data_IF_409189980286
#
_entry.id   IF_409189980286
#
_cell.length_a   1.000
_cell.length_b   1.000
_cell.length_c   1.000
_cell.angle_alpha   90.00
_cell.angle_beta   90.00
_cell.angle_gamma   90.00
#
_symmetry.space_group_name_H-M   'P 1'
#
loop_
_entity.id
_entity.type
_entity.pdbx_description
1 polymer ?
#
# COMPACT_ATOMS: atom_id res chain seq x y z
N UNK A 1 7.11 -2.18 -6.61
CA UNK A 1 5.78 -2.77 -6.17
C UNK A 1 5.10 -3.60 -7.58
N UNK A 2 4.04 -4.16 -7.17
CA UNK A 2 3.22 -5.10 -8.15
C UNK A 2 1.92 -4.79 -7.83
N UNK A 3 1.03 -4.91 -9.43
CA UNK A 3 -0.28 -4.77 -9.53
C UNK A 3 -1.08 -5.42 -10.02
N UNK A 4 -2.47 -5.73 -10.23
CA UNK A 4 -3.32 -6.89 -11.51
C UNK A 4 -3.60 -5.16 -11.40
N UNK A 5 -4.30 -5.89 -13.17
CA UNK A 5 -5.12 -4.78 -13.79
C UNK A 5 -6.12 -5.20 -14.54
N UNK A 6 -7.35 -4.42 -14.07
CA UNK A 6 -8.67 -4.89 -15.26
C UNK A 6 -9.15 -3.73 -16.13
N UNK A 7 -9.92 -3.48 -16.67
CA UNK A 7 -10.36 -2.41 -17.61
C UNK A 7 -10.94 -1.74 -16.15
N UNK A 8 -10.02 -0.34 -15.94
CA UNK A 8 -10.30 0.58 -15.77
C UNK A 8 -10.65 0.32 -13.68
N UNK A 9 -10.16 -0.57 -13.48
CA UNK A 9 -9.48 -1.48 -12.08
C UNK A 9 -8.54 -1.86 -11.35
N UNK A 10 -8.28 -1.78 -10.15
CA UNK A 10 -6.87 -2.59 -9.85
C UNK A 10 -7.22 -3.57 -8.60
N UNK A 11 -7.40 -5.01 -8.80
CA UNK A 11 -8.19 -5.71 -7.56
C UNK A 11 -7.34 -6.02 -6.45
N UNK A 12 -5.76 -5.77 -7.33
CA UNK A 12 -4.83 -6.43 -6.50
C UNK A 12 -3.63 -5.51 -6.16
N UNK A 13 -2.91 -5.19 -5.69
CA UNK A 13 -1.72 -4.10 -5.19
C UNK A 13 -0.98 -4.78 -3.94
N UNK A 14 0.52 -4.78 -4.42
CA UNK A 14 1.41 -4.68 -3.16
C UNK A 14 2.95 -3.82 -3.99
N UNK A 15 2.87 -3.52 -2.56
CA UNK A 15 4.20 -2.23 -1.99
C UNK A 15 4.69 -2.73 -1.42
N UNK A 16 6.26 -3.04 -1.26
CA UNK A 16 7.07 -3.45 -0.41
C UNK A 16 8.36 -2.32 -0.30
N UNK A 17 8.78 -2.56 1.00
CA UNK A 17 10.16 -1.95 0.85
C UNK A 17 10.97 -2.96 1.24
N UNK A 18 12.02 -2.69 0.09
CA UNK A 18 13.37 -3.66 0.96
C UNK A 18 14.42 -3.31 1.17
N UNK A 19 14.94 -3.68 2.32
CA UNK A 19 16.17 -3.02 2.91
C UNK A 19 17.22 -4.32 2.23
N UNK A 20 18.69 -3.42 2.43
CA UNK A 20 19.76 -4.63 1.82
C UNK A 20 20.65 -4.80 3.23
N UNK A 21 20.52 -6.40 3.31
CA UNK A 21 21.07 -6.73 4.34
C UNK A 21 22.67 -7.90 4.55
N UNK A 22 22.89 -7.97 2.88
CA UNK A 22 24.47 -7.94 2.30
C UNK A 22 24.71 -7.11 1.06
N UNK A 23 26.12 -7.13 1.05
CA UNK A 23 26.65 -6.66 0.01
C UNK A 23 27.32 -7.25 -0.62
N UNK A 24 27.82 -8.60 -0.26
CA UNK A 24 28.53 -9.48 -1.60
C UNK A 24 28.03 -11.14 -0.82
N UNK A 25 27.27 -11.87 -1.64
CA UNK A 25 26.30 -11.43 -2.27
C UNK A 25 25.31 -10.53 -2.15
N UNK A 26 25.39 -9.34 -2.94
CA UNK A 26 23.98 -8.44 -2.50
C UNK A 26 22.63 -9.43 -2.22
N UNK A 27 22.36 -9.10 -0.99
CA UNK A 27 21.43 -9.63 0.13
C UNK A 27 19.73 -8.66 0.46
N UNK A 28 18.63 -8.92 0.07
CA UNK A 28 17.70 -7.84 0.25
C UNK A 28 16.70 -8.70 1.25
N UNK A 29 16.32 -7.95 2.05
CA UNK A 29 14.78 -8.75 2.76
C UNK A 29 13.85 -7.87 2.24
N UNK A 30 12.14 -8.18 1.65
CA UNK A 30 11.17 -7.26 2.09
C UNK A 30 11.03 -7.31 3.45
N UNK A 31 10.95 -5.75 4.48
CA UNK A 31 10.94 -5.64 5.26
C UNK A 31 9.64 -4.91 5.58
N UNK A 32 9.12 -4.58 4.60
CA UNK A 32 7.61 -4.17 4.68
C UNK A 32 6.79 -4.47 4.09
N UNK A 33 5.48 -4.11 4.08
CA UNK A 33 4.31 -4.92 3.07
C UNK A 33 2.93 -3.82 3.23
N UNK A 34 2.90 -3.36 2.16
CA UNK A 34 1.18 -2.78 2.03
C UNK A 34 0.54 -4.01 0.86
N UNK A 35 -0.40 -4.43 1.31
CA UNK A 35 -1.37 -5.10 0.07
C UNK A 35 -2.82 -4.86 0.02
N UNK A 36 -3.40 -5.16 -0.89
CA UNK A 36 -4.64 -5.33 -1.00
C UNK A 36 -5.02 -6.18 -2.55
N UNK A 37 -5.78 -6.78 -1.73
CA UNK A 37 -6.48 -7.91 -3.07
C UNK A 37 -8.19 -8.01 -2.66
N UNK A 38 -9.07 -7.56 -3.04
CA UNK A 38 -10.35 -7.64 -2.76
C UNK A 38 -11.21 -9.37 -3.04
N UNK A 39 -10.44 -9.79 -3.65
CA UNK A 39 -10.99 -11.49 -4.34
C UNK A 39 -10.51 -12.47 -3.53
N UNK A 40 -9.58 -12.70 -2.74
CA UNK A 40 -8.97 -13.65 -2.12
C UNK A 40 -9.63 -13.89 -0.87
N UNK A 41 -9.75 -15.68 -0.84
CA UNK A 41 -10.31 -16.03 0.72
C UNK A 41 -10.05 -15.26 1.92
N UNK A 42 -8.82 -15.26 1.77
CA UNK A 42 -7.36 -15.11 2.62
C UNK A 42 -7.11 -13.32 2.11
N UNK A 43 -7.81 -12.77 1.33
CA UNK A 43 -7.49 -11.64 0.23
C UNK A 43 -7.38 -10.25 2.05
N UNK A 44 -7.03 -9.14 1.53
CA UNK A 44 -6.54 -7.90 2.86
C UNK A 44 -7.81 -6.71 1.58
N UNK A 45 -8.57 -6.38 2.10
CA UNK A 45 -9.55 -5.06 1.33
C UNK A 45 -9.03 -4.31 2.08
N UNK A 46 -8.55 -3.30 1.74
CA UNK A 46 -7.61 -2.01 2.03
C UNK A 46 -8.77 -0.23 2.24
N UNK A 47 -10.21 -0.97 1.44
CA UNK A 47 -11.14 -0.20 1.55
C UNK A 47 -12.44 -0.83 2.26
N UNK A 48 -12.44 -1.71 3.27
CA UNK A 48 -12.80 -2.52 3.85
C UNK A 48 -12.22 -2.42 5.28
N UNK A 49 -11.29 -2.59 5.34
CA UNK A 49 -10.20 -3.26 6.54
C UNK A 49 -9.50 -1.81 7.17
N UNK A 50 -9.34 -0.90 6.26
CA UNK A 50 -8.64 0.53 6.39
C UNK A 50 -7.21 -0.01 5.88
N UNK A 51 -6.67 0.91 5.69
CA UNK A 51 -4.71 0.72 5.59
C UNK A 51 -4.01 0.60 6.76
N UNK A 52 -3.42 -0.44 6.18
CA UNK A 52 -2.57 -1.42 7.17
C UNK A 52 -0.92 -1.84 6.86
N UNK A 53 -0.17 -1.30 7.36
CA UNK A 53 1.34 -1.87 7.38
C UNK A 53 1.64 -3.20 7.96
N UNK A 54 2.60 -4.13 7.52
CA UNK A 54 3.11 -4.75 8.07
C UNK A 54 4.41 -4.85 7.94
N UNK A 55 4.64 -4.86 9.13
CA UNK A 55 6.61 -4.93 9.37
C UNK A 55 6.83 -6.05 9.89
N UNK A 56 8.07 -6.42 9.16
CA UNK A 56 8.78 -7.74 9.68
C UNK A 56 9.99 -7.53 10.45
N UNK A 57 9.97 -8.15 11.56
CA UNK A 57 10.86 -8.08 12.63
C UNK A 57 11.64 -9.03 12.77
N UNK A 58 13.61 -8.67 12.67
CA UNK A 58 14.72 -9.44 12.94
C UNK A 58 14.18 -10.60 13.51
N UNK A 59 13.65 -10.49 14.34
CA UNK A 59 13.80 -11.42 15.83
C UNK A 59 12.66 -12.21 16.26
N UNK A 60 11.52 -10.79 16.49
CA UNK A 60 10.12 -11.04 16.95
C UNK A 60 9.25 -11.12 15.50
N UNK A 61 8.03 -11.81 15.76
CA UNK A 61 6.90 -11.71 14.96
C UNK A 61 6.45 -10.54 14.14
N UNK A 62 5.60 -10.81 12.91
CA UNK A 62 4.93 -9.39 12.22
C UNK A 62 4.00 -8.82 13.27
N UNK A 63 4.45 -7.30 13.02
CA UNK A 63 3.50 -6.18 13.44
C UNK A 63 2.56 -5.75 12.23
N UNK A 64 1.74 -5.40 12.45
CA UNK A 64 0.48 -5.38 11.74
C UNK A 64 0.15 -3.94 12.67
N UNK A 65 0.69 -2.64 11.69
CA UNK A 65 0.10 -0.96 12.22
C UNK A 65 -0.78 -0.45 10.81
N UNK A 66 -1.12 0.29 12.04
CA UNK A 66 -2.39 0.70 11.25
C UNK A 66 -2.90 2.58 11.22
N UNK A 67 -2.02 2.93 10.15
CA UNK A 67 -2.08 4.30 10.12
C UNK A 67 -3.26 5.25 9.97
N UNK A 68 -3.31 6.30 10.57
CA UNK A 68 -4.73 6.97 10.30
C UNK A 68 -4.83 7.90 9.36
N UNK A 69 -6.07 7.80 8.39
CA UNK A 69 -5.99 8.11 7.34
C UNK A 69 -7.74 8.14 7.25
N UNK A 70 -8.21 9.22 6.31
CA UNK A 70 -9.34 9.78 6.46
C UNK A 70 -9.45 8.21 4.99
N UNK A 71 -11.03 8.60 4.38
CA UNK A 71 -11.62 7.39 3.41
C UNK A 71 -10.45 7.36 2.09
N UNK A 72 -10.23 5.98 1.35
CA UNK A 72 -9.21 6.29 0.65
C UNK A 72 -9.77 6.68 -0.75
N UNK A 73 -8.53 6.63 -1.66
CA UNK A 73 -9.39 7.46 -3.16
C UNK A 73 -9.94 6.63 -3.88
N UNK A 74 -11.30 6.54 -4.39
CA UNK A 74 -11.36 5.54 -5.63
C UNK A 74 -10.55 5.03 -6.42
N UNK A 75 -9.42 6.04 -6.99
CA UNK A 75 -8.27 5.91 -8.25
C UNK A 75 -7.05 5.26 -6.85
N UNK A 76 -7.38 3.79 -7.44
CA UNK A 76 -6.30 3.09 -6.47
C UNK A 76 -5.13 3.33 -7.26
N UNK A 77 -4.58 3.54 -8.28
CA UNK A 77 -3.14 4.29 -8.60
C UNK A 77 -2.61 4.70 -7.80
N UNK A 78 -3.78 6.49 -6.91
CA UNK A 78 -3.63 7.00 -6.30
C UNK A 78 -3.08 6.45 -4.51
N UNK A 79 -3.73 5.43 -4.45
CA UNK A 79 -3.39 5.37 -3.23
C UNK A 79 -2.19 4.05 -3.29
N UNK A 80 -1.97 3.60 -4.90
CA UNK A 80 -0.58 2.97 -4.41
C UNK A 80 0.63 3.94 -4.70
N UNK A 81 0.63 5.04 -5.23
CA UNK A 81 1.26 6.15 -5.32
C UNK A 81 1.58 6.35 -4.11
N UNK A 82 0.73 6.94 -2.83
CA UNK A 82 0.54 7.41 -1.73
C UNK A 82 1.31 6.51 -0.62
N UNK A 83 1.01 5.18 -1.41
CA UNK A 83 1.84 3.99 -0.26
C UNK A 83 3.25 3.98 -0.22
N UNK A 84 3.71 4.12 -1.56
CA UNK A 84 4.92 4.09 -1.67
C UNK A 84 5.56 5.62 -1.38
N UNK A 85 4.96 6.91 -1.35
CA UNK A 85 5.20 7.84 -0.87
C UNK A 85 5.51 8.19 0.67
N UNK A 86 4.52 7.17 1.21
CA UNK A 86 4.42 7.22 2.62
C UNK A 86 5.54 6.10 3.16
N UNK A 87 5.44 4.99 2.31
CA UNK A 87 7.27 4.14 2.87
C UNK A 87 8.48 4.61 2.55
N UNK A 88 8.33 5.99 1.49
CA UNK A 88 9.67 6.59 1.33
C UNK A 88 9.98 7.52 2.53
N UNK A 89 9.08 8.16 2.83
CA UNK A 89 9.30 9.74 3.74
C UNK A 89 9.23 8.97 5.33
N UNK A 90 8.96 7.86 5.57
CA UNK A 90 8.68 7.00 6.56
C UNK A 90 10.28 5.78 6.67
N UNK A 91 10.73 5.16 6.02
CA UNK A 91 11.78 4.69 5.80
C UNK A 91 12.64 4.24 6.84
N UNK A 92 13.45 4.99 7.20
CA UNK A 92 14.15 5.25 8.58
C UNK A 92 13.41 4.52 9.71
N UNK A 93 12.00 5.12 9.69
CA UNK A 93 11.22 4.42 11.07
C UNK A 93 11.22 3.23 10.87
N UNK A 94 10.99 2.69 9.53
CA UNK A 94 10.51 1.45 9.21
C UNK A 94 11.88 0.31 9.53
N UNK A 95 12.78 0.96 9.05
CA UNK A 95 14.26 0.26 9.10
C UNK A 95 14.25 -0.22 10.80
N UNK A 96 14.11 1.51 11.58
CA UNK A 96 14.52 1.01 13.08
C UNK A 96 13.29 0.49 13.83
N UNK A 97 12.09 0.23 13.05
CA UNK A 97 11.34 -0.99 14.05
C UNK A 97 11.49 -2.69 13.12
N UNK A 98 12.07 -2.71 11.95
CA UNK A 98 12.95 -4.01 11.49
C UNK A 98 13.61 -4.24 12.36
N UNK A 99 14.56 -3.60 12.47
CA UNK A 99 15.97 -4.12 13.34
C UNK A 99 15.60 -3.99 14.66
N UNK A 100 14.65 -3.54 15.02
CA UNK A 100 13.84 -3.77 16.51
C UNK A 100 15.15 -3.24 17.46
N UNK A 101 15.45 -1.68 16.79
CA UNK A 101 16.07 -0.52 18.16
C UNK A 101 14.42 0.46 18.56
N UNK A 102 13.15 0.50 17.91
CA UNK A 102 12.36 1.71 18.43
C UNK A 102 11.44 0.08 18.42
N UNK A 103 9.96 0.41 19.62
CA UNK A 103 9.07 -0.46 20.02
C UNK A 103 7.86 0.01 18.45
N UNK A 104 7.58 -0.84 18.04
CA UNK A 104 6.30 -1.00 17.24
C UNK A 104 5.35 0.39 17.76
N UNK A 105 5.66 1.30 17.94
CA UNK A 105 4.22 2.40 18.59
C UNK A 105 3.65 3.23 17.58
N UNK A 106 2.70 3.50 17.03
CA UNK A 106 1.89 3.34 16.32
C UNK A 106 2.83 4.44 14.90
N UNK A 107 2.19 4.12 13.81
CA UNK A 107 3.25 4.85 12.51
C UNK A 107 2.30 6.40 12.32
N UNK A 108 3.13 7.26 11.81
CA UNK A 108 2.86 8.66 11.42
C UNK A 108 1.20 8.47 10.81
N UNK A 109 0.48 9.71 11.63
CA UNK A 109 -0.91 9.62 10.13
C UNK A 109 -0.92 9.84 8.59
N UNK A 110 -1.17 9.03 8.43
CA UNK A 110 -1.25 9.29 6.79
C UNK A 110 -1.33 10.56 6.13
N UNK A 111 -0.66 10.81 5.13
CA UNK A 111 -0.91 12.46 4.66
C UNK A 111 -1.75 13.08 4.73
N UNK A 112 -2.80 12.27 4.41
CA UNK A 112 -4.60 13.40 3.87
C UNK A 112 -4.80 13.92 5.35
N UNK A 113 -4.42 13.99 6.41
CA UNK A 113 -4.70 14.57 7.90
C UNK A 113 -5.86 13.85 8.95
N UNK A 114 -5.68 12.40 8.48
CA UNK A 114 -6.37 11.58 9.23
C UNK A 114 -7.41 12.06 10.40
N UNK A 115 -8.56 11.70 9.69
CA UNK A 115 -9.99 11.35 10.90
C UNK A 115 -10.11 9.66 10.64
N UNK A 116 -10.10 8.48 11.54
CA UNK A 116 -10.24 7.47 11.54
C UNK A 116 -11.30 6.90 10.90
N UNK A 117 -10.99 6.36 10.22
CA UNK A 117 -12.05 5.48 8.98
C UNK A 117 -12.05 4.19 9.95
N UNK A 118 -13.36 3.75 9.51
CA UNK A 118 -14.59 2.84 10.50
C UNK A 118 -13.37 1.52 11.22
N UNK A 119 -14.64 1.47 12.08
CA UNK A 119 -14.50 0.30 13.08
C UNK A 119 -13.48 -0.60 12.39
N UNK A 120 -12.77 -1.05 13.18
CA UNK A 120 -12.07 -2.44 13.50
C UNK A 120 -12.97 -4.01 13.59
N UNK A 121 -12.62 -4.61 12.73
CA UNK A 121 -12.86 -6.30 13.58
C UNK A 121 -11.40 -6.79 13.41
N UNK A 122 -10.92 -6.68 14.74
CA UNK A 122 -9.84 -7.46 15.46
C UNK A 122 -10.33 -8.56 15.05
N UNK A 123 -9.28 -9.22 13.75
CA UNK A 123 -9.26 -10.99 14.37
C UNK A 123 -8.24 -11.18 13.48
N UNK A 124 -7.53 -11.68 14.63
CA UNK A 124 -6.25 -12.64 14.51
C UNK A 124 -6.48 -13.55 13.40
N UNK A 125 -6.07 -13.72 12.29
CA UNK A 125 -6.35 -14.51 11.08
C UNK A 125 -6.00 -13.67 9.85
N UNK A 126 -4.97 -14.25 9.01
CA UNK A 126 -4.09 -15.51 8.73
C UNK A 126 -3.18 -14.86 8.02
N UNK A 127 -1.69 -15.04 8.56
CA UNK A 127 -0.56 -15.32 7.87
C UNK A 127 -1.22 -16.21 6.63
N UNK A 128 -0.52 -15.94 5.35
CA UNK A 128 -0.47 -16.87 4.19
C UNK A 128 -1.80 -16.57 2.79
N UNK A 129 -1.75 -15.87 2.69
CA UNK A 129 -2.56 -15.18 1.35
C UNK A 129 -1.94 -15.33 0.15
N UNK A 130 -0.68 -14.80 0.09
CA UNK A 130 0.32 -13.87 -0.95
C UNK A 130 1.74 -14.64 -0.57
N UNK A 131 1.66 -15.79 -0.95
CA UNK A 131 3.27 -16.48 -0.68
C UNK A 131 4.33 -15.15 -1.33
N UNK A 132 5.22 -15.49 -0.82
CA UNK A 132 6.85 -14.89 -0.94
C UNK A 132 6.72 -15.37 -2.92
N UNK A 133 5.97 -14.52 -3.86
CA UNK A 133 6.59 -14.55 -5.07
C UNK A 133 7.66 -13.47 -4.61
N UNK A 134 8.90 -13.93 -5.21
CA UNK A 134 9.55 -13.21 -5.98
C UNK A 134 8.95 -12.91 -7.35
N UNK A 135 8.05 -11.96 -7.65
CA UNK A 135 8.16 -11.01 -8.93
C UNK A 135 9.80 -11.07 -10.00
N UNK A 136 9.60 -12.03 -10.46
CA UNK A 136 10.89 -11.80 -11.36
C UNK A 136 10.98 -10.52 -12.85
N UNK A 137 9.73 -10.07 -12.47
CA UNK A 137 9.72 -8.45 -12.68
C UNK A 137 10.12 -7.73 -12.27
N UNK A 138 11.37 -6.69 -13.00
CA UNK A 138 11.60 -5.02 -12.80
C UNK A 138 10.83 -4.65 -12.02
N UNK A 139 10.80 -4.26 -10.69
CA UNK A 139 9.95 -3.35 -9.66
C UNK A 139 9.69 -2.12 -10.35
N UNK A 140 8.58 -1.62 -11.00
CA UNK A 140 8.48 0.01 -11.80
C UNK A 140 8.87 0.84 -10.83
N UNK A 141 9.86 1.68 -11.68
CA UNK A 141 9.86 2.96 -10.75
C UNK A 141 8.71 4.05 -10.93
N UNK A 142 8.91 5.13 -10.21
CA UNK A 142 7.70 5.86 -9.67
C UNK A 142 7.27 6.63 -11.11
N UNK A 143 8.26 7.15 -11.71
CA UNK A 143 8.11 7.69 -12.68
C UNK A 143 7.32 6.72 -13.98
N UNK A 144 7.87 5.56 -14.13
CA UNK A 144 7.11 4.38 -15.00
C UNK A 144 5.82 4.21 -14.95
N UNK A 145 5.43 4.57 -13.63
CA UNK A 145 3.99 4.20 -12.84
C UNK A 145 3.23 5.58 -13.23
N UNK A 146 4.00 6.37 -12.30
CA UNK A 146 3.48 7.47 -12.92
C UNK A 146 2.24 7.96 -14.43
N UNK A 147 3.47 7.27 -15.88
CA UNK A 147 3.36 7.56 -16.94
C UNK A 147 2.32 6.39 -17.19
N UNK A 148 2.52 5.36 -16.82
CA UNK A 148 1.24 4.30 -16.51
C UNK A 148 0.19 4.68 -16.38
N UNK A 149 -0.17 5.27 -15.03
CA UNK A 149 -1.10 5.18 -14.45
C UNK A 149 -2.17 6.69 -15.25
N UNK A 150 -1.43 7.50 -15.05
CA UNK A 150 -2.00 8.52 -16.00
C UNK A 150 -2.62 8.54 -17.50
N UNK A 151 -1.71 7.57 -18.23
CA UNK A 151 -2.13 7.07 -19.48
C UNK A 151 -3.92 6.51 -19.17
N UNK A 152 -3.57 5.30 -18.09
CA UNK A 152 -4.57 4.46 -17.94
C UNK A 152 -6.21 4.76 -17.32
N UNK A 153 -5.89 6.37 -16.46
CA UNK A 153 -6.50 7.09 -15.82
C UNK A 153 -7.39 8.05 -17.21
N UNK A 154 -7.07 7.89 -18.07
CA UNK A 154 -7.02 8.66 -19.54
C UNK A 154 -6.85 11.16 -19.18
N UNK A 155 -5.59 10.96 -18.31
CA UNK A 155 -5.28 11.94 -17.81
C UNK A 155 -3.98 12.44 -18.00
N UNK A 156 -3.28 13.36 -17.89
CA UNK A 156 -1.81 14.18 -18.12
C UNK A 156 -1.01 13.25 -16.71
N UNK A 157 0.31 13.05 -16.98
CA UNK A 157 1.00 12.93 -16.03
C UNK A 157 1.09 14.16 -14.58
N UNK A 158 1.10 15.01 -15.02
CA UNK A 158 0.67 16.45 -14.25
C UNK A 158 -0.20 16.70 -13.25
N UNK A 159 -1.50 15.90 -14.51
CA UNK A 159 -2.94 15.84 -13.73
C UNK A 159 -2.80 15.01 -12.51
N UNK A 160 -2.40 13.61 -13.01
CA UNK A 160 -2.17 12.60 -11.78
C UNK A 160 -1.75 12.56 -10.82
N UNK A 161 0.04 13.35 -10.97
CA UNK A 161 0.64 14.01 -9.98
C UNK A 161 0.06 14.74 -9.17
N UNK A 162 -0.68 16.05 -9.78
CA UNK A 162 -1.37 16.87 -9.16
C UNK A 162 -2.64 16.25 -8.05
N UNK A 163 -3.32 15.21 -8.35
CA UNK A 163 -4.54 14.46 -8.14
C UNK A 163 -4.02 13.92 -6.69
N UNK A 164 -2.70 13.19 -7.01
CA UNK A 164 -2.29 12.72 -5.92
C UNK A 164 -1.96 13.63 -4.88
N UNK A 165 -1.49 15.02 -5.11
CA UNK A 165 -1.19 15.66 -4.08
C UNK A 165 -2.63 16.51 -3.21
N UNK A 166 -3.11 17.05 -4.12
CA UNK A 166 -4.63 17.64 -3.60
C UNK A 166 -5.54 16.14 -3.51
N UNK A 167 -5.97 16.24 -2.28
CA UNK A 167 -6.74 15.01 -2.03
C UNK A 167 -8.26 15.38 -2.60
N UNK A 168 -7.99 14.57 -3.60
CA UNK A 168 -9.36 14.30 -4.25
C UNK A 168 -10.77 13.29 -3.07
N UNK A 169 -11.63 14.03 -2.92
CA UNK A 169 -12.59 13.04 -1.76
C UNK A 169 -13.88 13.20 -2.85
N UNK A 170 -13.89 11.99 -3.66
CA UNK A 170 -14.82 11.98 -4.55
C UNK A 170 -16.45 11.42 -3.09
N UNK A 171 -17.44 12.16 -3.50
CA UNK A 171 -18.57 12.06 -2.34
C UNK A 171 -19.27 10.51 -2.95
N UNK A 172 -19.86 9.66 -2.07
CA UNK A 172 -20.25 8.15 -2.37
C UNK A 172 -21.41 8.20 -3.26
N UNK A 173 -22.12 8.58 -4.13
CA UNK A 173 -23.15 8.90 -4.73
C UNK A 173 -23.22 8.16 -5.76
N UNK A 174 -22.07 7.99 -6.58
CA UNK A 174 -22.40 7.44 -8.10
C UNK A 174 -21.52 6.30 -8.22
N UNK A 175 -21.97 5.28 -7.42
CA UNK A 175 -22.19 4.18 -8.10
C UNK A 175 -23.43 3.85 -8.50
N UNK A 176 -23.23 3.80 -9.34
CA UNK A 176 -24.64 3.45 -10.50
C UNK A 176 -24.77 1.80 -10.22
N UNK A 177 -25.41 1.16 -9.26
CA UNK A 177 -25.18 0.00 -9.71
C UNK A 177 -26.05 -0.79 -10.77
N UNK A 178 -24.99 -0.71 -11.59
CA UNK A 178 -25.15 -2.20 -13.18
C UNK A 178 -25.85 -3.63 -12.34
N UNK A 179 -27.41 -3.31 -12.35
CA UNK A 179 -27.59 -4.83 -12.27
C UNK A 179 -27.70 -5.78 -13.43
N UNK A 180 -26.99 -6.96 -13.32
CA UNK A 180 -27.06 -7.87 -14.37
C UNK A 180 -27.56 -9.53 -13.82
#
# INVERSE_FOLDING_TARGET
MGFDKQPGHIPRFLVRLHYRTGVFPLQRAAIVRVDHNESGTDGHDVYIEGLHIDIDRKSSPEVTLHPRHAPLAQDRGLVIRRCVQYLDAHADRVVDIYEERTQPSGMPGWPDGGRSGHRFMSLKTLLTGMAREESAEEPLSMDEFDEFMAAESGMSVEEFRRRADEIDIGPLEEAELVEK
#
